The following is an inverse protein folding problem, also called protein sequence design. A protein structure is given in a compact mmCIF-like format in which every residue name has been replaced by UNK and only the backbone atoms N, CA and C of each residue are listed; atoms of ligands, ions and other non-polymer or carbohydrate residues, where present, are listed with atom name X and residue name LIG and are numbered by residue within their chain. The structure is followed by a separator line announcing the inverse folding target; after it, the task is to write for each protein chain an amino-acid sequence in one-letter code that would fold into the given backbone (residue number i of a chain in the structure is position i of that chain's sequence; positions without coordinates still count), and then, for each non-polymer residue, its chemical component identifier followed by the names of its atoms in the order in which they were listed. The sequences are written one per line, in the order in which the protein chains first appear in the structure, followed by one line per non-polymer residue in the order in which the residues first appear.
data_IF_568840376603
#
_entry.id   IF_568840376603
#
_cell.length_a   1.000
_cell.length_b   1.000
_cell.length_c   1.000
_cell.angle_alpha   90.00
_cell.angle_beta   90.00
_cell.angle_gamma   90.00
#
_symmetry.space_group_name_H-M   'P 1'
#
loop_
_entity.id
_entity.type
_entity.pdbx_description
1 polymer ?
#
# COMPACT_ATOMS: atom_id res chain seq x y z
N UNK A 1 -9.59 1.02 14.15
CA UNK A 1 -8.22 1.01 13.51
C UNK A 1 -7.82 1.20 12.23
N UNK A 2 -6.71 1.97 12.18
CA UNK A 2 -6.17 2.57 10.68
C UNK A 2 -6.17 0.94 9.88
N UNK A 3 -5.47 0.23 10.92
CA UNK A 3 -5.65 -1.15 9.54
C UNK A 3 -7.28 -1.74 9.09
N UNK A 4 -8.23 -1.72 10.31
CA UNK A 4 -9.53 -2.03 9.39
C UNK A 4 -9.79 -1.08 8.63
N UNK A 5 -9.74 0.42 8.91
CA UNK A 5 -10.07 1.46 8.24
C UNK A 5 -9.36 1.08 6.07
N UNK A 6 -7.91 0.84 6.28
CA UNK A 6 -7.51 0.42 4.95
C UNK A 6 -8.39 -0.69 4.02
N UNK A 7 -8.45 -1.94 5.24
CA UNK A 7 -9.06 -3.21 4.67
C UNK A 7 -10.26 -3.02 4.27
N UNK A 8 -11.18 -2.00 4.66
CA UNK A 8 -12.20 -1.70 4.41
C UNK A 8 -12.50 -0.51 2.86
N UNK A 9 -11.32 0.46 3.02
CA UNK A 9 -11.56 1.00 1.86
C UNK A 9 -11.38 0.06 0.28
N UNK A 10 -10.16 -0.83 0.83
CA UNK A 10 -9.95 -1.60 -0.48
C UNK A 10 -10.99 -2.65 -0.79
N UNK A 11 -11.49 -3.14 0.67
CA UNK A 11 -12.46 -3.90 0.07
C UNK A 11 -13.91 -3.29 -1.04
N UNK A 12 -13.94 -2.25 -0.48
CA UNK A 12 -15.57 -1.32 -1.00
C UNK A 12 -14.98 -0.91 -2.26
N UNK A 13 -13.49 -0.91 -2.98
CA UNK A 13 -13.13 -0.63 -4.10
C UNK A 13 -13.48 -1.53 -4.77
N UNK A 14 -14.84 -1.82 -5.82
CA UNK A 14 -14.83 -2.26 -6.98
C UNK A 14 -13.77 -2.92 -7.69
N UNK A 15 -13.17 -1.39 -8.38
CA UNK A 15 -11.91 -1.83 -8.97
C UNK A 15 -11.10 -2.82 -8.86
N UNK A 16 -10.44 -3.48 -10.13
CA UNK A 16 -9.13 -4.42 -9.94
C UNK A 16 -7.44 -4.21 -10.16
N UNK A 17 -7.92 -2.46 -10.43
CA UNK A 17 -6.54 -1.64 -10.69
C UNK A 17 -6.47 -0.33 -9.37
N UNK A 18 -5.41 -1.12 -8.99
CA UNK A 18 -4.64 -0.25 -7.87
C UNK A 18 -3.74 0.67 -8.11
N UNK A 19 -3.13 0.66 -9.41
CA UNK A 19 -2.88 1.70 -9.90
C UNK A 19 -2.77 3.41 -9.19
N UNK A 20 -4.05 3.31 -9.55
CA UNK A 20 -4.22 5.12 -8.64
C UNK A 20 -4.27 4.98 -7.24
N UNK A 21 -4.43 3.87 -6.34
CA UNK A 21 -3.76 3.70 -4.59
C UNK A 21 -2.39 3.91 -4.63
N UNK A 22 -1.58 3.32 -5.48
CA UNK A 22 0.12 2.97 -5.55
C UNK A 22 0.30 4.35 -5.57
N UNK A 23 -0.01 4.90 -6.65
CA UNK A 23 0.36 6.62 -7.03
C UNK A 23 -0.07 7.69 -6.06
N UNK A 24 -1.04 7.21 -5.33
CA UNK A 24 -1.25 7.85 -4.31
C UNK A 24 -0.45 8.07 -3.00
N UNK A 25 -0.26 6.72 -2.78
CA UNK A 25 0.48 6.21 -1.33
C UNK A 25 2.16 7.11 -1.64
N UNK A 26 2.25 6.80 -2.78
CA UNK A 26 3.88 7.96 -3.40
C UNK A 26 3.55 8.87 -3.03
N UNK A 27 2.60 9.71 -3.91
CA UNK A 27 2.62 11.15 -3.77
C UNK A 27 2.42 11.55 -2.17
N UNK A 28 1.61 11.12 -0.83
CA UNK A 28 1.76 11.60 -0.04
C UNK A 28 3.08 10.86 1.24
N UNK A 29 4.17 10.26 0.51
CA UNK A 29 4.72 9.85 1.64
C UNK A 29 5.54 10.27 2.56
N UNK A 30 5.62 11.62 2.01
CA UNK A 30 6.73 12.58 2.83
C UNK A 30 5.62 12.83 4.28
N UNK A 31 4.26 12.92 4.10
CA UNK A 31 3.51 13.18 4.77
C UNK A 31 3.04 12.43 6.09
N UNK A 32 2.68 10.76 5.48
CA UNK A 32 2.78 9.61 6.39
C UNK A 32 3.76 8.99 6.87
N UNK A 33 5.23 9.21 5.97
CA UNK A 33 6.25 8.06 6.44
C UNK A 33 7.58 8.97 6.69
N UNK A 34 6.93 9.94 7.35
CA UNK A 34 8.11 10.97 7.84
C UNK A 34 9.69 10.23 8.68
N UNK A 35 10.88 10.58 8.11
CA UNK A 35 11.65 9.27 8.93
C UNK A 35 12.02 8.37 8.45
N UNK A 36 11.05 7.89 7.58
CA UNK A 36 10.84 6.13 6.67
C UNK A 36 10.62 6.94 5.35
N UNK A 37 10.88 7.48 4.64
CA UNK A 37 10.39 7.98 3.04
C UNK A 37 10.89 6.41 2.45
N UNK A 38 12.51 6.38 2.40
CA UNK A 38 13.18 5.73 1.52
C UNK A 38 12.44 4.14 1.43
N UNK A 39 12.55 3.60 2.69
CA UNK A 39 11.96 1.93 3.08
C UNK A 39 10.43 2.27 2.61
N UNK A 40 9.41 3.11 3.02
CA UNK A 40 8.65 3.31 2.34
C UNK A 40 8.18 2.92 0.81
N UNK A 41 9.13 3.83 0.26
CA UNK A 41 9.22 3.73 -1.77
C UNK A 41 9.43 2.60 -1.89
N UNK A 42 10.31 1.71 -1.13
CA UNK A 42 10.56 0.37 -1.33
C UNK A 42 9.28 -0.63 -1.67
N UNK A 43 8.85 -0.84 -0.21
CA UNK A 43 7.50 -0.81 -0.01
C UNK A 43 6.58 -1.00 -1.36
N UNK A 44 5.94 0.64 -1.71
CA UNK A 44 5.41 0.41 -2.49
C UNK A 44 5.95 0.15 -3.96
N UNK A 45 7.27 0.21 -4.45
CA UNK A 45 7.60 -0.13 -5.64
C UNK A 45 7.68 -1.65 -5.69
N UNK A 46 7.91 -2.46 -4.47
CA UNK A 46 7.50 -3.95 -4.53
C UNK A 46 6.59 -4.32 -4.59
N UNK A 47 5.47 -4.02 -4.13
CA UNK A 47 3.92 -4.24 -4.23
C UNK A 47 3.62 -3.86 -5.54
N UNK A 48 3.71 -2.62 -6.32
CA UNK A 48 3.59 -3.02 -7.47
C UNK A 48 4.11 -3.67 -8.40
N UNK A 49 4.93 -4.02 -8.15
CA UNK A 49 6.14 -5.15 -9.16
C UNK A 49 4.92 -6.75 -9.34
N UNK A 50 4.79 -6.76 -7.66
CA UNK A 50 4.19 -8.19 -7.42
C UNK A 50 2.68 -8.25 -7.96
N UNK A 51 2.16 -7.06 -8.09
CA UNK A 51 1.01 -6.74 -8.68
C UNK A 51 0.75 -7.32 -10.14
N UNK A 52 1.95 -7.26 -10.74
CA UNK A 52 1.96 -7.90 -12.09
C UNK A 52 1.73 -9.04 -12.46
N UNK A 53 2.33 -9.27 -11.09
CA UNK A 53 2.36 -11.35 -11.12
C UNK A 53 1.57 -12.10 -10.59
N UNK A 54 0.41 -11.82 -9.00
CA UNK A 54 -0.01 -12.11 -7.91
C UNK A 54 -1.76 -12.34 -8.77
N UNK A 55 -2.44 -13.93 -8.59
CA UNK A 55 -3.41 -13.87 -8.79
C UNK A 55 -4.75 -12.67 -8.23
N UNK A 56 -3.91 -12.91 -6.98
CA UNK A 56 -5.16 -11.81 -6.25
C UNK A 56 -4.55 -10.29 -5.93
N UNK A 57 -5.09 -9.81 -6.47
CA UNK A 57 -4.26 -8.16 -6.44
C UNK A 57 -4.65 -7.43 -4.97
N UNK A 58 -6.02 -7.77 -4.46
CA UNK A 58 -6.41 -7.14 -3.25
C UNK A 58 -5.12 -8.15 -2.08
N UNK A 59 -5.20 -9.27 -2.18
CA UNK A 59 -4.36 -9.78 -0.89
C UNK A 59 -2.77 -9.22 -0.97
N UNK A 60 -2.56 -8.59 -1.91
CA UNK A 60 -1.22 -8.22 -2.51
C UNK A 60 -0.61 -6.76 -1.54
N UNK A 61 -1.81 -5.77 -2.35
CA UNK A 61 -2.13 -4.99 -1.51
C UNK A 61 -2.42 -4.61 0.00
N UNK A 62 -3.04 -5.82 0.26
CA UNK A 62 -3.62 -5.44 1.85
C UNK A 62 -1.94 -5.83 2.42
N UNK A 63 -0.89 -7.15 1.79
CA UNK A 63 0.69 -7.40 2.61
C UNK A 63 1.51 -5.82 2.48
N UNK A 64 1.31 -5.33 1.10
CA UNK A 64 1.84 -3.67 0.88
C UNK A 64 1.79 -2.92 2.08
N UNK A 65 0.48 -3.23 2.35
CA UNK A 65 0.25 -1.72 3.44
C UNK A 65 0.28 -2.46 4.76
N UNK A 66 0.41 -3.46 4.86
CA UNK A 66 1.13 -4.07 6.23
C UNK A 66 2.58 -3.68 6.50
N UNK A 67 3.49 -4.06 5.32
CA UNK A 67 4.68 -3.96 5.71
C UNK A 67 5.04 -2.59 5.76
N UNK A 68 4.14 -1.80 5.09
CA UNK A 68 4.17 0.16 5.32
C UNK A 68 4.01 0.44 6.31
N UNK A 69 2.77 -0.02 7.31
CA UNK A 69 2.58 0.20 8.41
C UNK A 69 3.79 -0.15 9.62
N UNK A 70 4.13 -1.91 9.44
CA UNK A 70 5.58 -2.33 10.14
C UNK A 70 6.94 -0.80 9.85
N UNK A 71 6.93 -0.34 8.74
CA UNK A 71 7.99 -0.14 8.58
C UNK A 71 7.96 1.72 9.54
N UNK A 72 6.37 2.45 9.14
CA UNK A 72 6.90 3.50 9.38
C UNK A 72 6.24 3.41 11.23
N UNK A 73 6.45 2.25 12.04
CA UNK A 73 6.34 2.21 13.57
C UNK A 73 4.14 2.36 13.80
N UNK A 74 3.49 2.25 12.65
CA UNK A 74 2.31 1.97 12.93
C UNK A 74 1.06 0.71 13.29
#
# INVERSE_FOLDING_TARGET
SKFMSIRQIIADSKVKDFTPLYRGLYDEVDNYASGKVGQTILNIADGQYKDAMVVDKEINVMAMMLNILITIGK
#
